data_IF_483129302624
#
_entry.id   IF_483129302624
#
_cell.length_a   1.000
_cell.length_b   1.000
_cell.length_c   1.000
_cell.angle_alpha   90.00
_cell.angle_beta   90.00
_cell.angle_gamma   90.00
#
_symmetry.space_group_name_H-M   'P 1'
#
loop_
_entity.id
_entity.type
_entity.pdbx_description
1 polymer ?
#
# COMPACT_ATOMS: atom_id res chain seq x y z
N UNK A 1 -53.49 15.90 -37.19
CA UNK A 1 -53.29 16.38 -35.98
C UNK A 1 -52.97 14.51 -35.47
N UNK A 2 -51.44 14.36 -35.28
CA UNK A 2 -51.06 14.18 -33.23
C UNK A 2 -49.50 14.23 -33.68
N UNK A 3 -49.24 15.51 -33.06
CA UNK A 3 -47.93 15.74 -32.40
C UNK A 3 -47.09 14.38 -31.45
N UNK A 4 -45.53 13.86 -31.64
CA UNK A 4 -45.38 13.62 -30.47
C UNK A 4 -43.89 13.90 -30.56
N UNK A 5 -43.57 14.96 -30.34
CA UNK A 5 -41.72 15.11 -29.72
C UNK A 5 -41.08 14.48 -28.97
N UNK A 6 -39.83 13.84 -28.84
CA UNK A 6 -38.92 13.15 -28.39
C UNK A 6 -37.71 13.56 -28.38
N UNK A 7 -37.06 15.00 -27.86
CA UNK A 7 -35.69 15.07 -27.86
C UNK A 7 -35.59 14.20 -26.43
N UNK A 8 -35.06 13.21 -26.52
CA UNK A 8 -34.17 12.24 -25.56
C UNK A 8 -32.87 13.65 -25.21
N UNK A 9 -32.93 14.51 -24.44
CA UNK A 9 -31.97 14.95 -23.62
C UNK A 9 -31.42 14.70 -22.45
N UNK A 10 -30.65 13.60 -22.50
CA UNK A 10 -30.43 13.30 -20.78
C UNK A 10 -30.00 14.43 -20.29
N UNK A 11 -30.19 15.38 -19.17
CA UNK A 11 -29.74 16.42 -18.60
C UNK A 11 -27.53 16.05 -17.96
N UNK A 12 -26.94 17.29 -18.36
CA UNK A 12 -25.91 16.90 -18.00
C UNK A 12 -25.37 16.85 -16.18
N UNK A 13 -26.39 17.43 -15.96
CA UNK A 13 -26.25 16.97 -14.34
C UNK A 13 -25.93 15.53 -13.73
N UNK A 14 -26.47 14.66 -14.49
CA UNK A 14 -26.44 13.29 -14.05
C UNK A 14 -25.16 13.11 -14.92
N UNK A 15 -24.15 13.28 -15.57
CA UNK A 15 -23.49 13.16 -15.83
C UNK A 15 -21.79 13.36 -15.33
N UNK A 16 -21.85 14.67 -13.85
CA UNK A 16 -21.04 14.98 -13.18
C UNK A 16 -21.15 13.83 -12.13
N UNK A 17 -21.88 13.30 -11.64
CA UNK A 17 -21.89 12.79 -10.05
C UNK A 17 -21.27 11.64 -10.06
N UNK A 18 -20.72 11.21 -11.07
CA UNK A 18 -20.18 9.82 -11.16
C UNK A 18 -18.46 9.70 -10.54
N UNK A 19 -18.26 10.92 -10.32
CA UNK A 19 -16.52 11.09 -9.52
C UNK A 19 -16.26 11.41 -8.31
N UNK A 20 -17.46 10.57 -7.36
CA UNK A 20 -17.61 10.72 -6.13
C UNK A 20 -18.05 9.83 -5.09
N UNK A 21 -17.66 8.81 -5.46
CA UNK A 21 -18.51 7.99 -4.82
C UNK A 21 -18.07 5.96 -5.40
N UNK A 22 -16.42 6.14 -5.30
CA UNK A 22 -15.59 4.71 -4.90
C UNK A 22 -15.05 4.60 -3.87
N UNK A 23 -15.99 5.54 -2.79
CA UNK A 23 -15.88 4.95 -1.25
C UNK A 23 -16.90 3.82 -0.81
N UNK A 24 -16.45 2.88 -1.35
CA UNK A 24 -16.70 1.02 -0.84
C UNK A 24 -15.70 0.75 -0.51
N UNK A 25 -15.30 0.59 0.15
CA UNK A 25 -15.79 -0.26 1.41
C UNK A 25 -16.40 -1.36 1.13
N UNK A 26 -14.64 -2.04 0.21
CA UNK A 26 -14.96 -3.31 0.33
C UNK A 26 -14.32 -4.05 1.95
N UNK A 27 -14.77 -4.85 2.82
CA UNK A 27 -14.51 -4.74 3.83
C UNK A 27 -14.45 -6.55 4.09
N UNK A 28 -13.38 -6.74 3.39
CA UNK A 28 -12.69 -8.39 2.83
C UNK A 28 -11.32 -8.62 4.04
N UNK A 29 -11.50 -8.43 5.26
CA UNK A 29 -10.44 -8.69 6.29
C UNK A 29 -9.08 -9.94 5.28
N UNK A 30 -8.62 -8.94 4.84
CA UNK A 30 -7.13 -9.28 4.63
C UNK A 30 -6.30 -9.87 6.23
N UNK A 31 -6.80 -10.31 6.76
CA UNK A 31 -5.51 -9.94 7.81
C UNK A 31 -4.48 -10.58 7.41
N UNK A 32 -3.05 -9.97 7.31
CA UNK A 32 -1.98 -9.93 6.85
C UNK A 32 -1.39 -11.16 7.72
N UNK A 33 -1.32 -12.51 7.02
CA UNK A 33 -0.79 -13.51 7.94
C UNK A 33 0.45 -13.69 8.37
N UNK A 34 1.24 -12.15 8.65
CA UNK A 34 2.62 -12.04 9.32
C UNK A 34 2.40 -11.93 10.68
N UNK A 35 2.96 -13.08 11.43
CA UNK A 35 3.22 -13.23 12.55
C UNK A 35 4.15 -12.15 13.01
N UNK A 36 4.53 -11.49 13.77
CA UNK A 36 5.84 -10.49 14.02
C UNK A 36 6.42 -10.99 15.22
N UNK A 37 7.32 -11.92 15.03
CA UNK A 37 7.82 -12.54 16.26
C UNK A 37 9.25 -12.09 17.02
N UNK A 38 9.64 -12.31 17.43
CA UNK A 38 11.19 -11.39 17.84
C UNK A 38 12.39 -11.43 16.95
N UNK A 39 12.78 -13.29 16.27
CA UNK A 39 13.14 -13.27 15.17
C UNK A 39 13.27 -12.35 13.98
N UNK A 40 11.58 -12.20 13.48
CA UNK A 40 11.43 -11.75 12.85
C UNK A 40 11.95 -10.29 12.49
N UNK A 41 11.50 -9.25 13.88
CA UNK A 41 12.27 -8.27 14.13
C UNK A 41 13.57 -7.81 13.85
N UNK A 42 14.31 -8.91 15.01
CA UNK A 42 15.86 -9.03 14.29
C UNK A 42 16.24 -9.05 12.81
N UNK A 43 15.52 -10.09 11.99
CA UNK A 43 15.81 -10.11 11.00
C UNK A 43 15.26 -8.48 9.92
N UNK A 44 14.72 -8.33 10.16
CA UNK A 44 13.76 -6.81 10.18
C UNK A 44 14.70 -5.50 9.93
N UNK A 45 15.60 -6.16 11.20
CA UNK A 45 16.30 -4.96 12.02
C UNK A 45 17.72 -5.09 10.81
N UNK A 46 18.35 -6.48 10.86
CA UNK A 46 19.70 -6.25 10.26
C UNK A 46 19.12 -5.91 8.79
N UNK A 47 18.48 -6.00 8.19
CA UNK A 47 18.20 -5.54 6.39
C UNK A 47 18.23 -4.28 6.61
N UNK A 48 16.91 -3.51 7.93
CA UNK A 48 17.05 -2.20 7.65
C UNK A 48 18.44 -1.11 8.29
N UNK A 49 19.43 -2.01 9.05
CA UNK A 49 20.51 -1.88 9.21
C UNK A 49 21.93 -1.28 8.22
N UNK A 50 21.54 -2.28 6.68
CA UNK A 50 22.41 -2.63 6.06
C UNK A 50 21.38 -2.30 4.80
N UNK A 51 20.58 -1.46 4.61
CA UNK A 51 19.73 -0.49 3.87
C UNK A 51 20.04 1.28 4.11
N UNK A 52 20.18 0.69 5.52
CA UNK A 52 20.05 2.56 5.99
C UNK A 52 20.96 3.40 5.08
N UNK A 53 20.92 4.25 4.95
CA UNK A 53 21.37 5.47 4.11
C UNK A 53 21.52 5.35 2.54
N UNK A 54 20.80 4.16 2.19
CA UNK A 54 20.68 3.93 0.60
C UNK A 54 19.66 4.66 -0.27
N UNK A 55 18.73 5.11 0.59
CA UNK A 55 17.43 5.30 -0.05
C UNK A 55 16.53 4.41 -1.15
N UNK A 56 16.65 3.33 -0.35
CA UNK A 56 16.33 2.37 -1.18
C UNK A 56 15.19 1.59 -0.25
N UNK A 57 14.34 0.90 -0.70
CA UNK A 57 13.78 0.07 -0.10
C UNK A 57 13.56 -1.39 -0.63
N UNK A 58 14.05 -2.06 0.41
CA UNK A 58 13.21 -3.95 0.45
C UNK A 58 12.15 -4.62 0.53
N UNK A 59 11.83 -5.04 -0.34
CA UNK A 59 10.49 -6.24 -0.63
C UNK A 59 10.75 -7.41 0.51
N UNK A 60 10.11 -7.49 1.25
CA UNK A 60 10.27 -8.88 1.78
C UNK A 60 9.45 -10.04 2.02
N UNK A 61 9.12 -11.46 1.38
CA UNK A 61 7.65 -12.00 1.62
C UNK A 61 7.58 -12.98 2.68
N UNK A 62 7.01 -13.66 3.19
CA UNK A 62 6.28 -13.89 4.17
C UNK A 62 7.17 -15.29 5.10
N UNK A 63 8.69 -15.68 4.61
CA UNK A 63 9.60 -16.48 4.73
C UNK A 63 10.37 -15.31 5.22
N UNK A 64 10.95 -13.98 4.99
CA UNK A 64 11.32 -12.79 5.46
C UNK A 64 12.89 -12.90 4.44
N UNK A 65 12.35 -13.58 3.29
CA UNK A 65 13.60 -13.77 2.50
C UNK A 65 13.14 -12.59 1.62
N UNK A 66 14.42 -11.34 1.31
CA UNK A 66 14.53 -10.41 0.36
C UNK A 66 14.20 -11.13 -1.31
N UNK A 67 13.07 -10.22 -1.47
CA UNK A 67 12.63 -10.35 -3.21
C UNK A 67 13.52 -9.29 -3.99
N UNK A 68 13.07 -8.11 -3.22
CA UNK A 68 14.12 -7.38 -4.42
C UNK A 68 14.18 -6.07 -3.29
N UNK A 69 15.05 -5.45 -4.56
CA UNK A 69 15.75 -3.78 -3.68
C UNK A 69 15.26 -3.00 -4.67
N UNK A 70 14.35 -1.95 -4.34
CA UNK A 70 13.46 -0.76 -5.33
C UNK A 70 14.05 0.75 -4.29
N UNK A 71 14.13 1.89 -5.54
CA UNK A 71 14.53 2.58 -4.76
C UNK A 71 13.03 2.82 -4.00
N UNK A 72 13.18 3.99 -3.30
CA UNK A 72 11.97 4.55 -2.36
C UNK A 72 10.79 5.14 -3.19
N UNK A 73 11.18 5.95 -3.77
CA UNK A 73 10.17 6.39 -5.17
C UNK A 73 9.71 5.59 -6.12
N UNK A 74 10.29 4.37 -6.40
CA UNK A 74 9.90 3.48 -7.19
C UNK A 74 8.91 2.44 -6.38
N UNK A 75 9.03 2.29 -5.22
CA UNK A 75 8.21 1.20 -4.30
C UNK A 75 6.54 1.42 -4.56
N UNK A 76 6.20 1.88 -4.52
CA UNK A 76 4.54 2.48 -4.79
C UNK A 76 4.38 1.58 -5.86
N UNK A 77 4.79 2.19 -6.88
CA UNK A 77 4.45 1.14 -8.01
C UNK A 77 4.89 -0.19 -8.40
N UNK A 78 5.79 -0.58 -7.63
CA UNK A 78 6.72 -2.03 -7.33
C UNK A 78 5.52 -2.99 -6.47
N UNK A 79 5.09 -2.44 -5.58
CA UNK A 79 4.33 -3.00 -4.77
C UNK A 79 2.82 -3.22 -5.86
N UNK A 80 2.70 -2.46 -6.51
CA UNK A 80 1.05 -2.11 -7.21
C UNK A 80 1.40 -3.34 -8.30
N UNK A 81 2.50 -3.24 -9.12
CA UNK A 81 3.03 -4.49 -10.22
C UNK A 81 3.66 -5.73 -9.59
N UNK A 82 3.59 -5.79 -8.76
CA UNK A 82 4.23 -7.47 -8.16
C UNK A 82 3.03 -8.39 -7.73
N UNK A 83 3.20 -9.20 -8.47
CA UNK A 83 1.96 -10.77 -8.70
C UNK A 83 2.42 -11.19 -7.14
N UNK A 84 4.15 -11.19 -6.45
CA UNK A 84 4.46 -12.15 -5.54
C UNK A 84 3.39 -11.62 -4.06
N UNK A 85 3.44 -12.23 -2.97
CA UNK A 85 2.86 -12.02 -2.20
C UNK A 85 3.79 -11.35 -0.84
N UNK A 86 3.73 -9.90 -0.98
CA UNK A 86 4.41 -9.05 -0.13
C UNK A 86 4.17 -8.84 1.82
N UNK A 87 4.87 -9.67 2.40
CA UNK A 87 4.41 -9.91 3.75
C UNK A 87 5.14 -8.06 4.67
N UNK A 88 6.62 -7.86 4.00
CA UNK A 88 6.93 -6.63 4.88
C UNK A 88 7.56 -6.09 3.83
N UNK A 89 7.94 -5.08 3.92
CA UNK A 89 9.02 -3.72 3.35
C UNK A 89 9.50 -2.75 4.72
N UNK A 90 10.90 -2.56 3.59
CA UNK A 90 11.39 -1.94 4.42
C UNK A 90 11.91 -0.95 3.72
N UNK A 91 12.12 0.41 4.75
CA UNK A 91 12.09 1.71 4.01
C UNK A 91 13.07 2.53 4.47
N UNK A 92 13.98 2.71 3.89
CA UNK A 92 15.21 3.54 4.26
C UNK A 92 14.70 4.91 3.97
N UNK A 93 14.07 5.89 5.10
CA UNK A 93 13.53 6.95 4.70
C UNK A 93 11.84 7.14 5.66
N UNK A 94 11.11 7.89 4.70
CA UNK A 94 9.61 8.29 5.06
C UNK A 94 8.75 7.16 4.64
N UNK A 95 8.45 6.75 5.13
CA UNK A 95 7.11 5.94 4.64
C UNK A 95 5.39 6.84 4.25
N UNK A 96 5.77 7.06 3.60
CA UNK A 96 4.36 8.20 2.83
C UNK A 96 3.06 7.61 2.72
N UNK A 97 1.95 8.61 3.03
CA UNK A 97 0.83 7.63 3.02
C UNK A 97 0.30 7.00 1.93
N UNK A 98 0.91 7.45 1.01
CA UNK A 98 0.67 6.45 -0.12
C UNK A 98 1.04 5.11 -0.16
N UNK A 99 2.29 5.25 0.44
CA UNK A 99 2.78 3.77 0.28
C UNK A 99 2.06 2.77 1.76
N UNK A 100 1.77 3.66 2.43
CA UNK A 100 1.31 2.73 4.04
C UNK A 100 -0.38 2.40 3.30
N UNK A 101 -0.99 3.13 2.54
CA UNK A 101 -2.52 2.70 1.93
C UNK A 101 -2.04 1.49 0.82
N UNK A 102 -0.92 1.87 0.18
CA UNK A 102 -1.13 0.66 -0.65
C UNK A 102 -0.36 -0.97 -0.05
N UNK A 103 0.41 -0.54 1.04
CA UNK A 103 0.15 -1.38 1.89
C UNK A 103 -0.71 -2.37 2.01
N UNK A 104 -1.46 -1.36 3.00
CA UNK A 104 -2.73 -2.04 3.11
C UNK A 104 -4.16 -2.94 2.08
N UNK A 105 -3.67 -1.85 1.28
CA UNK A 105 -4.99 -2.23 -0.20
C UNK A 105 -3.62 -3.90 -0.63
N UNK A 106 -2.79 -4.43 -0.13
CA UNK A 106 -2.11 -5.52 -0.93
C UNK A 106 -2.06 -6.41 0.37
N UNK A 107 -2.44 -6.13 1.53
CA UNK A 107 -2.45 -7.30 2.81
C UNK A 107 -0.95 -7.38 3.05
N UNK A 108 0.03 -6.50 3.10
CA UNK A 108 1.15 -6.10 3.47
C UNK A 108 1.23 -5.96 5.32
N UNK A 109 1.50 -6.95 5.94
CA UNK A 109 1.19 -6.53 7.51
C UNK A 109 2.56 -5.54 8.30
N UNK A 110 3.20 -5.64 7.92
CA UNK A 110 4.74 -4.84 8.24
C UNK A 110 5.30 -4.11 7.75
N UNK A 111 5.51 -3.04 7.98
CA UNK A 111 6.26 -1.80 7.07
C UNK A 111 7.22 -1.58 8.12
N UNK A 112 8.66 -1.26 8.21
CA UNK A 112 9.71 -0.87 8.04
C UNK A 112 9.99 0.37 8.26
N UNK A 113 10.47 1.35 8.67
CA UNK A 113 10.55 2.67 8.51
C UNK A 113 11.42 3.60 9.13
N UNK A 114 12.38 4.65 8.90
CA UNK A 114 12.62 5.80 10.38
C UNK A 114 11.58 6.95 10.55
N UNK A 115 11.16 6.83 9.71
CA UNK A 115 9.41 8.52 9.56
C UNK A 115 8.03 7.47 9.26
N UNK A 116 7.20 7.59 9.36
CA UNK A 116 5.89 7.28 8.95
C UNK A 116 5.55 9.11 8.81
N UNK A 117 4.00 9.07 7.63
CA UNK A 117 3.68 10.34 7.19
C UNK A 117 2.54 10.36 8.01
N UNK A 118 1.87 8.85 8.34
CA UNK A 118 0.89 8.86 9.30
C UNK A 118 1.26 7.60 10.59
N UNK A 119 0.28 7.62 11.37
CA UNK A 119 0.61 6.57 12.20
C UNK A 119 -0.88 5.73 12.52
N UNK A 120 -1.96 6.38 12.11
CA UNK A 120 -3.36 6.00 11.61
C UNK A 120 -3.70 5.04 10.58
N UNK A 121 -2.93 3.39 10.89
CA UNK A 121 -3.02 2.77 9.48
C UNK A 121 -3.11 1.16 10.26
N UNK A 122 -3.88 0.28 9.28
CA UNK A 122 -3.86 -1.52 10.13
C UNK A 122 -2.45 -2.28 9.66
N UNK A 123 -1.26 -1.26 9.48
CA UNK A 123 -0.12 -2.31 9.29
C UNK A 123 0.53 -1.53 10.70
N UNK A 124 1.57 -3.15 10.98
CA UNK A 124 2.50 -2.86 11.60
C UNK A 124 3.55 -1.60 11.53
N UNK A 125 3.90 -0.97 12.51
CA UNK A 125 5.07 -0.11 12.01
C UNK A 125 5.84 0.06 12.62
N UNK A 126 7.31 -0.20 12.26
CA UNK A 126 8.49 -0.54 12.88
C UNK A 126 9.34 0.68 12.52
N UNK A 127 10.01 1.33 13.46
CA UNK A 127 11.03 1.94 13.07
C UNK A 127 12.39 2.03 14.09
N UNK A 128 13.03 1.23 13.56
CA UNK A 128 14.46 1.49 13.67
C UNK A 128 15.83 2.71 12.79
#
# INVERSE_FOLDING_TARGET
MTEIEGENSVPAEEFFSEKKTRRLRDSTRRESSFILNEDSKKKLKEIAKRNTGSKKAVIVNSELNELKTVGVRSLGNEIKRSRSKIAAVVIDGSATKNILNLSEERGIGVIVAKNFATTDTKVKLLSF
#
